data_IF_705779741915
#
_entry.id   IF_705779741915
#
_cell.length_a   1.000
_cell.length_b   1.000
_cell.length_c   1.000
_cell.angle_alpha   90.00
_cell.angle_beta   90.00
_cell.angle_gamma   90.00
#
_symmetry.space_group_name_H-M   'P 1'
#
loop_
_entity.id
_entity.type
_entity.pdbx_description
1 polymer ?
#
# COMPACT_ATOMS: atom_id res chain seq x y z
N UNK A 1 18.18 24.33 -6.17
CA UNK A 1 18.39 25.27 -4.98
C UNK A 1 18.81 25.95 -4.72
N UNK A 2 19.36 27.22 -5.61
CA UNK A 2 19.24 28.82 -4.98
C UNK A 2 17.91 29.71 -5.71
N UNK A 3 16.68 28.88 -6.20
CA UNK A 3 15.60 29.39 -6.53
C UNK A 3 14.82 29.46 -5.08
N UNK A 4 14.73 28.04 -4.82
CA UNK A 4 14.05 27.84 -3.08
C UNK A 4 14.50 29.07 -1.87
N UNK A 5 15.81 28.45 -1.95
CA UNK A 5 16.14 29.74 -0.64
C UNK A 5 15.46 31.60 -1.42
N UNK A 6 15.67 31.47 -2.46
CA UNK A 6 14.97 33.07 -2.96
C UNK A 6 13.65 33.46 -2.10
N UNK A 7 12.79 32.17 -3.06
CA UNK A 7 11.41 32.52 -2.25
C UNK A 7 10.79 32.19 -0.99
N UNK A 8 11.46 31.55 -0.61
CA UNK A 8 11.56 31.10 1.22
C UNK A 8 12.04 33.05 1.70
N UNK A 9 12.64 33.41 1.43
CA UNK A 9 12.82 34.98 1.85
C UNK A 9 11.67 35.76 1.45
N UNK A 10 10.78 35.34 0.47
CA UNK A 10 9.46 35.93 0.55
C UNK A 10 8.49 35.04 0.82
N UNK A 11 8.33 34.60 2.23
CA UNK A 11 7.79 33.95 2.45
C UNK A 11 6.87 32.85 1.23
N UNK A 12 7.13 32.77 0.32
CA UNK A 12 6.68 31.58 -0.66
C UNK A 12 7.24 30.42 -0.05
N UNK A 13 6.67 29.27 0.57
CA UNK A 13 7.15 27.60 0.71
C UNK A 13 6.98 27.38 -0.58
N UNK A 14 8.07 26.39 -0.87
CA UNK A 14 8.06 26.15 -2.46
C UNK A 14 8.35 24.23 -1.73
N UNK A 15 7.36 23.32 -2.52
CA UNK A 15 7.64 21.89 -2.39
C UNK A 15 8.05 21.60 -3.76
N UNK A 16 9.00 20.87 -4.03
CA UNK A 16 9.49 19.98 -5.25
C UNK A 16 9.89 18.38 -4.89
N UNK A 17 8.95 17.80 -6.13
CA UNK A 17 9.24 16.67 -6.22
C UNK A 17 8.98 15.63 -7.79
N UNK A 18 11.13 16.01 -8.24
CA UNK A 18 11.09 15.49 -9.45
C UNK A 18 10.45 17.03 -10.10
N UNK A 19 9.53 16.49 -11.11
CA UNK A 19 9.03 17.79 -12.03
C UNK A 19 7.81 18.35 -11.37
N UNK A 20 6.92 17.89 -10.58
CA UNK A 20 5.91 18.52 -9.54
C UNK A 20 6.51 19.34 -9.15
N UNK A 21 6.18 20.46 -9.07
CA UNK A 21 6.55 21.97 -7.90
C UNK A 21 5.10 22.46 -7.75
N UNK A 22 4.90 22.86 -6.45
CA UNK A 22 4.17 23.78 -5.66
C UNK A 22 4.43 24.52 -4.85
N UNK A 23 3.92 25.89 -4.50
CA UNK A 23 4.14 27.09 -4.22
C UNK A 23 2.87 27.11 -3.44
N UNK A 24 3.38 27.73 -1.79
CA UNK A 24 2.44 27.52 -0.77
C UNK A 24 2.92 29.20 -0.35
N UNK A 25 1.80 30.00 -0.38
CA UNK A 25 1.76 31.41 -0.27
C UNK A 25 0.99 32.14 1.14
N UNK A 26 1.28 32.65 2.09
CA UNK A 26 0.13 32.95 2.87
C UNK A 26 -0.05 34.46 2.54
N UNK A 27 -1.20 34.69 2.25
CA UNK A 27 -1.46 36.29 2.06
C UNK A 27 -1.27 37.58 2.85
N UNK A 28 -0.33 37.85 2.86
CA UNK A 28 0.19 38.66 3.96
C UNK A 28 0.98 40.21 3.41
N UNK A 29 0.32 41.48 4.38
CA UNK A 29 0.55 42.39 3.76
C UNK A 29 1.42 43.30 3.21
N UNK A 30 2.83 42.49 3.33
CA UNK A 30 4.09 42.33 3.13
C UNK A 30 4.57 42.13 1.37
N UNK A 31 3.80 41.32 1.06
CA UNK A 31 4.16 40.60 0.04
C UNK A 31 4.18 41.80 -1.24
N UNK A 32 5.20 42.42 -1.75
CA UNK A 32 5.22 43.79 -2.83
C UNK A 32 4.42 43.62 -3.63
N UNK A 33 3.35 43.96 -3.93
CA UNK A 33 2.24 44.23 -4.73
C UNK A 33 0.88 43.27 -4.92
N UNK A 34 0.80 42.94 -3.40
CA UNK A 34 -0.40 42.95 -2.77
C UNK A 34 -1.16 41.52 -3.47
N UNK A 35 -1.39 40.88 -4.36
CA UNK A 35 -1.97 39.85 -5.05
C UNK A 35 -1.18 38.44 -4.96
N UNK A 36 -2.10 37.20 -4.63
CA UNK A 36 -1.14 35.89 -4.83
C UNK A 36 -1.28 35.74 -5.90
N UNK A 37 -2.09 36.16 -6.86
CA UNK A 37 -2.10 35.89 -8.55
C UNK A 37 -0.63 35.81 -9.11
N UNK A 38 -0.23 37.13 -8.61
CA UNK A 38 0.95 37.61 -9.16
C UNK A 38 2.27 36.55 -9.02
N UNK A 39 2.28 36.05 -7.98
CA UNK A 39 3.50 35.08 -7.78
C UNK A 39 3.57 34.38 -8.51
N UNK A 40 2.38 33.38 -9.34
CA UNK A 40 2.52 32.26 -10.00
C UNK A 40 2.86 32.58 -11.18
N UNK A 41 2.20 34.13 -11.95
CA UNK A 41 2.89 34.57 -13.21
C UNK A 41 4.58 34.84 -13.33
N UNK A 42 5.12 35.29 -12.00
CA UNK A 42 6.93 35.79 -11.91
C UNK A 42 7.65 35.01 -12.06
N UNK A 43 7.03 33.45 -10.94
CA UNK A 43 7.65 32.24 -11.17
C UNK A 43 7.40 31.50 -12.49
N UNK A 44 6.52 31.51 -13.24
CA UNK A 44 6.34 30.89 -14.49
C UNK A 44 7.25 31.58 -15.33
N UNK A 45 7.86 32.98 -15.36
CA UNK A 45 8.19 34.19 -16.01
C UNK A 45 10.02 33.18 -15.46
N UNK A 46 10.18 33.43 -14.05
CA UNK A 46 11.49 32.73 -14.07
C UNK A 46 11.95 31.14 -14.30
N UNK A 47 10.70 30.35 -14.46
CA UNK A 47 11.59 29.18 -14.87
C UNK A 47 11.50 28.97 -16.79
N UNK A 48 10.89 29.88 -16.85
CA UNK A 48 11.03 30.04 -18.76
C UNK A 48 12.43 30.52 -18.89
N UNK A 49 12.75 31.68 -18.13
CA UNK A 49 14.02 32.34 -18.27
C UNK A 49 15.28 31.42 -17.92
N UNK A 50 15.14 30.72 -16.91
CA UNK A 50 16.27 29.49 -16.67
C UNK A 50 16.02 28.21 -17.44
N UNK A 51 14.95 28.33 -18.71
CA UNK A 51 15.18 27.51 -19.66
C UNK A 51 13.93 26.32 -19.64
N UNK A 52 13.54 26.02 -18.73
CA UNK A 52 12.42 25.49 -17.88
C UNK A 52 11.54 25.14 -19.29
N UNK A 53 10.62 24.07 -19.62
CA UNK A 53 9.65 24.06 -20.44
C UNK A 53 8.08 23.53 -19.71
N UNK A 54 7.63 24.21 -19.81
CA UNK A 54 6.37 24.28 -18.76
C UNK A 54 4.82 23.48 -19.13
N UNK A 55 4.69 22.59 -18.73
CA UNK A 55 3.11 21.91 -19.28
C UNK A 55 2.32 22.30 -18.83
N UNK A 56 2.00 23.74 -20.04
CA UNK A 56 0.69 24.63 -19.13
C UNK A 56 -0.94 24.26 -19.43
N UNK A 57 -1.13 22.75 -19.82
CA UNK A 57 -2.43 21.85 -19.32
C UNK A 57 -2.12 20.76 -18.22
N UNK A 58 -0.85 21.04 -17.70
CA UNK A 58 -1.05 20.41 -16.49
C UNK A 58 -0.64 21.05 -15.30
N UNK A 59 -0.21 22.18 -15.91
CA UNK A 59 0.03 23.60 -14.40
C UNK A 59 -1.18 24.09 -13.76
N UNK A 60 -1.22 24.60 -13.12
CA UNK A 60 -2.29 25.41 -12.08
C UNK A 60 -1.75 27.15 -11.63
N UNK A 61 -2.50 27.60 -12.33
CA UNK A 61 -1.77 29.42 -12.28
C UNK A 61 -2.14 30.42 -11.17
N UNK A 62 -3.51 29.85 -11.29
CA UNK A 62 -4.79 30.18 -10.42
C UNK A 62 -4.71 29.52 -9.10
N UNK A 63 -4.61 30.54 -7.77
CA UNK A 63 -3.72 30.05 -6.24
C UNK A 63 -5.20 29.30 -5.77
N UNK A 64 -5.03 28.24 -5.51
CA UNK A 64 -6.64 27.58 -4.41
C UNK A 64 -6.36 26.93 -3.28
N UNK A 65 -7.29 27.10 -2.23
CA UNK A 65 -7.14 26.70 -0.96
C UNK A 65 -6.74 24.91 -0.94
N UNK A 66 -7.12 24.64 -2.55
CA UNK A 66 -7.02 23.05 -2.74
C UNK A 66 -6.21 23.05 -3.88
N UNK A 67 -5.46 21.89 -3.87
CA UNK A 67 -4.33 21.76 -4.70
C UNK A 67 -4.02 20.29 -4.88
N UNK A 68 -3.70 19.27 -6.17
CA UNK A 68 -3.53 18.11 -6.16
C UNK A 68 -1.68 18.45 -6.60
N UNK A 69 -1.30 17.70 -5.69
CA UNK A 69 0.79 17.77 -5.84
C UNK A 69 1.41 16.17 -5.57
N UNK A 70 1.92 15.71 -6.54
CA UNK A 70 1.81 14.82 -6.66
C UNK A 70 0.68 13.49 -6.29
N UNK A 71 1.11 12.36 -5.29
CA UNK A 71 -0.14 11.77 -5.18
C UNK A 71 -0.89 11.86 -4.02
N UNK A 72 -1.14 13.75 -3.33
CA UNK A 72 -1.94 14.15 -2.85
C UNK A 72 -2.54 14.72 -2.88
N UNK A 73 -3.64 15.21 -2.40
CA UNK A 73 -4.44 16.92 -2.49
C UNK A 73 -3.52 17.89 -1.21
N UNK A 74 -3.23 18.80 -1.49
CA UNK A 74 -3.01 19.54 -0.02
C UNK A 74 -4.10 20.57 0.12
N UNK A 75 -4.33 21.03 1.07
CA UNK A 75 -5.48 21.78 1.94
C UNK A 75 -4.66 22.88 2.61
N UNK A 76 -4.58 24.15 2.18
CA UNK A 76 -4.34 24.94 3.45
C UNK A 76 -5.10 25.84 3.87
N UNK A 77 -6.73 25.45 4.00
CA UNK A 77 -7.67 25.90 5.10
C UNK A 77 -7.45 24.92 6.01
N UNK A 78 -8.25 23.25 5.50
CA UNK A 78 -7.36 22.33 6.63
C UNK A 78 -6.29 22.06 6.92
N UNK A 79 -5.01 22.73 6.84
CA UNK A 79 -3.42 22.64 6.81
C UNK A 79 -3.67 20.96 6.59
N UNK A 80 -4.16 20.37 5.98
CA UNK A 80 -3.96 19.18 6.10
C UNK A 80 -3.34 18.29 4.63
N UNK A 81 -2.59 17.12 4.60
CA UNK A 81 -2.81 16.29 3.46
C UNK A 81 -3.66 15.05 3.07
N UNK A 82 -4.63 15.23 1.96
CA UNK A 82 -5.67 14.24 2.02
C UNK A 82 -5.04 13.58 0.49
N UNK A 83 -5.10 12.48 0.92
CA UNK A 83 -5.24 10.79 -0.04
C UNK A 83 -6.18 11.18 -1.31
N UNK A 84 -5.89 11.33 -2.56
CA UNK A 84 -7.32 11.25 -3.58
C UNK A 84 -7.97 10.16 -3.51
N UNK A 85 -9.14 9.95 -3.64
CA UNK A 85 -9.98 9.00 -3.67
C UNK A 85 -9.66 7.85 -4.86
N UNK A 86 -9.04 8.32 -5.93
CA UNK A 86 -8.78 7.40 -6.84
C UNK A 86 -7.42 6.69 -6.31
N UNK A 87 -6.57 6.79 -6.06
CA UNK A 87 -5.57 6.13 -4.71
C UNK A 87 -6.06 5.37 -4.24
N UNK A 88 -6.67 5.90 -2.84
CA UNK A 88 -7.95 4.79 -2.09
C UNK A 88 -8.40 3.55 -3.15
N UNK A 89 -8.85 3.88 -4.38
CA UNK A 89 -9.65 3.14 -5.54
C UNK A 89 -8.60 2.23 -5.65
N UNK A 90 -7.14 2.94 -6.28
CA UNK A 90 -6.17 1.96 -6.89
C UNK A 90 -5.56 0.92 -5.74
N UNK A 91 -5.61 1.23 -4.45
CA UNK A 91 -5.21 0.15 -3.47
C UNK A 91 -5.82 -0.57 -2.98
N UNK A 92 -7.02 -0.37 -2.90
CA UNK A 92 -8.72 -1.63 -3.13
C UNK A 92 -8.56 -2.12 -4.35
N UNK A 93 -8.26 -1.53 -5.36
CA UNK A 93 -8.35 -2.81 -6.74
C UNK A 93 -7.19 -3.77 -6.62
N UNK A 94 -5.98 -2.79 -6.53
CA UNK A 94 -4.66 -3.93 -6.35
C UNK A 94 -5.16 -5.02 -4.61
N UNK A 95 -5.11 -4.54 -3.87
CA UNK A 95 -6.14 -5.89 -2.70
C UNK A 95 -7.16 -6.89 -2.98
N UNK A 96 -7.88 -6.24 -3.85
CA UNK A 96 -9.09 -7.15 -4.18
C UNK A 96 -8.55 -7.73 -5.29
N UNK A 97 -7.86 -7.81 -6.12
CA UNK A 97 -7.28 -8.40 -6.84
C UNK A 97 -6.37 -9.29 -6.48
N UNK A 98 -5.36 -8.70 -5.50
CA UNK A 98 -4.31 -9.69 -4.69
C UNK A 98 -5.59 -10.83 -3.98
N UNK A 99 -6.56 -10.49 -3.49
CA UNK A 99 -7.14 -11.47 -2.88
C UNK A 99 -8.33 -12.20 -3.41
N UNK A 100 -8.42 -12.11 -4.54
CA UNK A 100 -9.30 -12.69 -5.59
C UNK A 100 -8.51 -13.53 -6.42
N UNK A 101 -7.30 -13.22 -6.27
CA UNK A 101 -6.22 -14.22 -6.84
C UNK A 101 -5.50 -15.75 -5.81
N UNK A 102 -5.76 -16.53 -6.56
CA UNK A 102 -5.63 -18.10 -5.73
C UNK A 102 -3.79 -18.13 -5.40
N UNK A 103 -3.31 -17.79 -6.55
CA UNK A 103 -1.35 -17.37 -6.86
C UNK A 103 -1.58 -15.89 -7.06
N UNK A 104 -0.51 -15.22 -6.23
CA UNK A 104 0.04 -13.95 -6.44
C UNK A 104 1.26 -13.50 -7.21
N UNK A 105 1.81 -12.94 -7.65
CA UNK A 105 3.45 -12.86 -7.94
C UNK A 105 3.76 -11.77 -6.79
N UNK A 106 5.29 -12.18 -6.50
CA UNK A 106 6.07 -12.02 -5.79
C UNK A 106 6.23 -10.21 -5.71
N UNK A 107 5.86 -9.79 -7.05
CA UNK A 107 6.34 -8.25 -7.54
C UNK A 107 5.06 -7.91 -7.02
N UNK A 108 3.84 -8.22 -7.62
CA UNK A 108 2.59 -7.67 -6.44
C UNK A 108 2.95 -7.40 -5.05
N UNK A 109 3.28 -8.06 -4.18
CA UNK A 109 3.83 -8.34 -2.85
C UNK A 109 4.55 -7.15 -2.22
N UNK A 110 5.71 -7.09 -3.31
CA UNK A 110 6.99 -5.98 -2.73
C UNK A 110 6.21 -4.81 -3.14
N UNK A 111 5.36 -4.62 -4.26
CA UNK A 111 4.77 -3.02 -4.27
C UNK A 111 3.59 -2.82 -3.67
N UNK A 112 3.22 -3.65 -2.57
CA UNK A 112 2.72 -3.43 -1.19
C UNK A 112 3.17 -3.03 -0.07
N UNK A 113 4.16 -3.83 0.09
CA UNK A 113 5.45 -3.51 1.11
C UNK A 113 6.03 -2.12 1.17
N UNK A 114 6.58 -1.76 -0.01
CA UNK A 114 7.07 -0.57 0.00
C UNK A 114 6.84 0.83 0.37
N UNK A 115 6.70 0.31 2.11
CA UNK A 115 5.91 1.43 2.27
C UNK A 115 6.02 1.85 4.20
N UNK A 116 8.12 1.55 4.63
CA UNK A 116 8.05 1.78 6.00
C UNK A 116 9.47 2.63 5.76
N UNK A 117 10.41 2.81 7.11
CA UNK A 117 11.14 3.62 7.55
C UNK A 117 12.34 2.79 8.68
N UNK A 118 13.90 3.01 8.83
CA UNK A 118 14.80 3.39 10.13
C UNK A 118 16.09 3.02 10.47
N UNK A 119 16.93 3.78 11.12
CA UNK A 119 18.24 4.01 11.31
C UNK A 119 19.04 5.42 11.58
N UNK A 120 18.99 6.14 12.13
CA UNK A 120 19.22 7.82 12.83
C UNK A 120 19.91 7.96 14.76
N UNK A 121 20.49 9.28 14.27
CA UNK A 121 20.67 10.08 15.48
C UNK A 121 18.99 11.08 15.92
N UNK A 122 18.87 11.72 17.07
CA UNK A 122 18.10 11.96 17.61
C UNK A 122 18.31 12.92 18.24
N UNK A 123 18.29 14.53 18.31
CA UNK A 123 18.69 15.67 19.00
C UNK A 123 17.35 15.96 19.38
N UNK A 124 16.80 15.77 20.86
CA UNK A 124 15.75 16.79 21.35
C UNK A 124 15.80 17.72 22.18
N UNK A 125 15.59 19.08 22.52
CA UNK A 125 14.80 19.89 22.74
C UNK A 125 14.03 19.73 23.58
N UNK A 126 14.08 19.91 25.51
CA UNK A 126 13.27 19.47 25.84
C UNK A 126 13.27 20.90 27.35
N UNK A 127 11.75 20.96 27.69
CA UNK A 127 11.69 21.97 28.52
C UNK A 127 11.63 21.55 30.48
N UNK A 128 11.45 20.05 30.36
CA UNK A 128 11.75 19.39 31.85
C UNK A 128 12.83 18.97 32.03
N UNK A 129 13.51 19.66 33.02
CA UNK A 129 14.58 19.84 33.56
C UNK A 129 14.79 18.48 34.09
N UNK A 130 13.45 18.01 34.59
CA UNK A 130 13.30 16.60 35.80
C UNK A 130 13.51 15.24 34.81
N UNK A 131 12.98 15.84 33.60
CA UNK A 131 12.88 14.42 32.49
C UNK A 131 14.73 14.58 31.65
N UNK A 132 15.55 15.80 31.40
CA UNK A 132 16.84 15.89 31.34
C UNK A 132 17.84 15.53 32.85
N UNK A 133 17.42 15.99 33.90
CA UNK A 133 18.35 15.16 34.56
C UNK A 133 18.26 13.88 35.06
N UNK A 134 17.31 13.18 35.02
CA UNK A 134 17.13 11.81 34.91
C UNK A 134 17.49 10.96 34.25
N UNK A 135 17.70 11.43 33.16
CA UNK A 135 18.52 10.57 31.47
C UNK A 135 19.64 10.72 31.65
N UNK A 136 20.38 11.93 32.30
CA UNK A 136 21.78 12.67 32.31
C UNK A 136 22.27 11.62 33.65
N UNK A 137 21.48 11.69 34.88
CA UNK A 137 22.49 11.16 35.91
C UNK A 137 21.93 9.98 35.37
N UNK A 138 21.34 9.14 34.18
CA UNK A 138 21.28 7.86 34.20
C UNK A 138 20.30 7.06 36.16
N UNK A 139 19.49 8.02 35.93
CA UNK A 139 18.34 7.67 37.71
C UNK A 139 17.30 8.81 38.00
N UNK A 140 16.80 8.60 38.51
CA UNK A 140 15.77 8.99 39.57
C UNK A 140 15.53 8.58 40.91
N UNK A 141 14.07 9.44 41.16
CA UNK A 141 13.78 8.46 42.35
C UNK A 141 12.53 7.85 42.29
N UNK A 142 11.66 8.04 40.89
CA UNK A 142 10.43 7.33 40.89
C UNK A 142 11.06 6.36 39.98
N UNK A 143 10.37 4.86 40.69
CA UNK A 143 10.77 3.65 39.75
C UNK A 143 10.24 3.45 38.67
N UNK A 144 8.79 3.95 38.56
CA UNK A 144 8.70 3.81 37.26
C UNK A 144 8.56 5.00 36.15
N UNK A 145 9.29 6.04 36.31
CA UNK A 145 9.69 7.17 35.55
C UNK A 145 11.06 6.46 35.31
N UNK A 146 12.18 5.87 36.03
CA UNK A 146 13.10 4.79 35.43
C UNK A 146 13.19 3.60 34.92
N UNK A 147 12.01 3.00 35.13
CA UNK A 147 11.58 2.05 33.93
C UNK A 147 11.44 2.26 33.18
N UNK A 148 10.56 3.15 32.80
CA UNK A 148 10.17 3.65 30.99
C UNK A 148 11.97 4.42 30.68
N UNK A 149 12.94 5.25 31.17
CA UNK A 149 13.73 5.86 30.57
C UNK A 149 14.73 4.48 30.44
N UNK A 150 14.63 3.45 30.78
CA UNK A 150 15.71 1.96 30.98
C UNK A 150 15.11 1.64 29.41
N UNK A 151 13.54 1.52 29.31
CA UNK A 151 12.61 1.14 28.28
C UNK A 151 12.94 1.37 27.03
N UNK A 152 13.50 3.22 27.22
CA UNK A 152 13.22 3.56 26.13
C UNK A 152 15.69 3.84 25.46
N UNK A 153 16.01 3.55 26.60
CA UNK A 153 17.24 3.36 26.14
C UNK A 153 17.61 2.41 25.55
N UNK A 154 16.76 0.83 26.08
CA UNK A 154 17.15 -0.58 25.40
C UNK A 154 16.22 -0.41 23.62
N UNK A 155 15.35 0.51 23.60
CA UNK A 155 15.13 0.22 22.28
C UNK A 155 15.65 1.12 21.45
N UNK A 156 16.02 2.42 22.27
CA UNK A 156 17.24 3.39 21.06
C UNK A 156 18.71 2.51 20.59
N UNK A 157 18.91 1.73 21.81
CA UNK A 157 20.22 0.22 21.40
C UNK A 157 19.49 -0.42 20.00
N UNK A 158 18.73 -0.94 20.20
CA UNK A 158 18.24 -1.85 19.46
C UNK A 158 18.15 -0.97 17.88
N UNK A 159 17.54 -0.11 18.05
CA UNK A 159 16.81 0.49 16.20
C UNK A 159 18.39 1.38 15.99
N UNK A 160 19.83 1.51 17.15
CA UNK A 160 20.80 2.32 16.93
C UNK A 160 20.38 3.11 16.41
N UNK A 161 20.15 4.32 18.04
CA UNK A 161 19.57 5.78 17.40
C UNK A 161 20.52 6.48 18.68
N UNK A 162 21.26 7.36 18.49
CA UNK A 162 21.35 7.89 19.22
C UNK A 162 20.68 9.38 19.83
N UNK A 163 20.56 9.17 21.05
CA UNK A 163 19.95 10.36 21.64
C UNK A 163 20.66 11.27 22.49
N UNK A 164 20.32 12.54 21.91
CA UNK A 164 20.56 13.74 22.81
C UNK A 164 19.60 14.77 23.14
N UNK A 165 19.47 15.05 24.81
CA UNK A 165 18.35 15.86 25.29
C UNK A 165 19.55 16.76 25.56
N UNK A 166 18.69 18.34 25.19
CA UNK A 166 19.24 19.63 25.82
C UNK A 166 18.31 20.28 26.60
N UNK A 167 18.06 21.29 27.43
CA UNK A 167 17.48 22.36 27.99
C UNK A 167 17.11 23.48 27.13
N UNK A 168 15.61 23.38 26.56
CA UNK A 168 15.36 24.95 26.54
C UNK A 168 14.22 25.74 27.55
N UNK A 169 13.73 26.78 27.33
CA UNK A 169 13.22 27.14 28.79
C UNK A 169 11.57 27.09 27.54
N UNK A 170 10.21 26.66 28.37
CA UNK A 170 9.18 26.17 27.65
C UNK A 170 8.76 27.62 26.86
N UNK A 171 9.00 28.72 26.87
CA UNK A 171 8.50 29.97 26.08
C UNK A 171 9.37 30.02 24.94
N UNK A 172 10.15 29.23 24.69
CA UNK A 172 10.94 29.30 23.19
C UNK A 172 11.15 28.04 22.66
N UNK A 173 10.29 26.89 23.15
CA UNK A 173 10.00 25.14 23.08
C UNK A 173 8.51 25.42 21.77
N UNK A 174 9.24 25.95 20.36
CA UNK A 174 8.12 25.90 19.60
C UNK A 174 7.21 25.14 19.09
N UNK A 175 7.51 23.55 19.71
CA UNK A 175 6.94 22.14 19.63
C UNK A 175 5.44 22.37 20.72
N UNK A 176 5.62 23.05 21.90
CA UNK A 176 4.45 23.13 22.68
C UNK A 176 3.41 23.46 21.89
N UNK A 177 3.59 24.39 21.35
CA UNK A 177 2.71 25.55 20.60
C UNK A 177 1.97 24.59 19.32
N UNK A 178 2.45 23.83 18.65
CA UNK A 178 2.05 22.69 17.64
C UNK A 178 1.31 21.48 18.49
N UNK A 179 1.70 21.08 19.76
CA UNK A 179 0.86 19.99 20.35
C UNK A 179 -0.21 20.24 21.19
N UNK A 180 -0.40 21.57 21.79
CA UNK A 180 -1.71 22.48 22.11
C UNK A 180 -2.82 22.59 21.11
N UNK A 181 -2.57 22.59 19.66
CA UNK A 181 -3.62 22.44 19.03
C UNK A 181 -4.68 21.43 19.07
N UNK A 182 -6.10 21.30 19.31
CA UNK A 182 -6.99 20.50 19.52
C UNK A 182 -7.35 19.79 18.22
N UNK A 183 -7.43 18.71 17.36
CA UNK A 183 -7.51 18.37 16.29
C UNK A 183 -8.52 17.45 16.22
N UNK A 184 -9.63 17.52 14.97
CA UNK A 184 -10.78 16.89 14.98
C UNK A 184 -10.54 15.17 15.37
N UNK A 185 -9.18 15.04 15.22
CA UNK A 185 -8.98 13.52 14.75
C UNK A 185 -9.06 12.70 17.03
N UNK A 186 -9.19 14.08 17.52
CA UNK A 186 -9.29 13.89 19.24
C UNK A 186 -10.53 13.30 19.53
N UNK A 187 -11.81 13.75 18.74
CA UNK A 187 -12.86 13.85 19.04
C UNK A 187 -14.02 12.83 19.30
N UNK A 188 -14.92 12.63 20.29
CA UNK A 188 -15.75 12.01 20.82
C UNK A 188 -16.61 11.91 20.96
N UNK A 189 -17.89 10.77 21.71
CA UNK A 189 -19.39 11.23 21.82
C UNK A 189 -19.73 12.25 23.29
N UNK A 190 -20.20 12.66 22.90
CA UNK A 190 -21.07 13.58 24.19
C UNK A 190 -21.50 12.20 25.15
N UNK A 191 -21.04 12.56 27.03
CA UNK A 191 -21.26 11.91 28.07
C UNK A 191 -23.22 11.43 27.91
N UNK A 192 -23.90 12.38 27.14
CA UNK A 192 -25.26 12.07 27.65
C UNK A 192 -25.40 10.69 25.89
N UNK A 193 -25.03 11.16 24.61
CA UNK A 193 -24.96 10.08 23.45
C UNK A 193 -24.46 8.93 23.77
N UNK A 194 -23.67 9.26 24.49
CA UNK A 194 -22.97 7.30 24.97
C UNK A 194 -23.20 7.07 26.38
N UNK A 195 -23.94 7.52 27.05
CA UNK A 195 -25.13 6.62 28.27
C UNK A 195 -26.57 6.31 27.23
N UNK A 196 -26.51 7.20 26.78
CA UNK A 196 -28.08 6.22 25.81
C UNK A 196 -27.06 4.48 25.22
N UNK A 197 -26.36 5.38 24.61
CA UNK A 197 -25.57 3.42 23.68
C UNK A 197 -25.53 2.59 24.69
N UNK A 198 -25.06 3.33 25.67
CA UNK A 198 -24.31 2.22 26.97
C UNK A 198 -25.41 1.62 27.68
N UNK A 199 -26.64 2.10 27.55
CA UNK A 199 -28.15 1.64 28.49
C UNK A 199 -28.81 1.04 27.23
N UNK A 200 -28.52 1.20 25.77
CA UNK A 200 -29.27 -0.09 24.96
C UNK A 200 -28.68 -0.83 24.70
N UNK A 201 -27.38 -0.73 24.07
CA UNK A 201 -26.65 -1.59 23.09
C UNK A 201 -25.32 -2.11 24.39
N UNK A 202 -25.48 -1.77 25.18
CA UNK A 202 -24.56 -2.17 26.06
C UNK A 202 -24.90 -3.55 26.95
N UNK A 203 -23.88 -3.94 27.90
CA UNK A 203 -22.40 -3.69 28.16
C UNK A 203 -21.89 -3.57 27.03
N UNK A 204 -20.87 -2.53 26.65
CA UNK A 204 -19.70 -2.34 25.82
C UNK A 204 -18.20 -2.67 26.56
N UNK A 205 -17.44 -3.83 26.35
CA UNK A 205 -16.65 -3.65 27.10
C UNK A 205 -14.89 -3.35 26.58
N UNK A 206 -14.85 -2.41 25.33
CA UNK A 206 -13.57 -2.13 24.73
C UNK A 206 -14.58 -1.02 24.13
N UNK A 207 -13.74 0.03 23.79
CA UNK A 207 -13.40 1.15 23.07
C UNK A 207 -12.18 0.85 22.07
N UNK A 208 -12.82 0.76 20.80
CA UNK A 208 -11.57 0.09 19.89
C UNK A 208 -10.61 1.29 19.20
N UNK A 209 -11.50 2.50 19.18
CA UNK A 209 -10.44 3.25 18.89
C UNK A 209 -10.70 4.88 19.46
N UNK A 210 -10.32 5.14 20.14
CA UNK A 210 -10.18 6.28 21.08
C UNK A 210 -8.42 6.27 21.56
N UNK A 211 -8.02 7.56 22.83
CA UNK A 211 -6.82 7.97 22.73
C UNK A 211 -7.14 7.94 24.99
N UNK A 212 -6.26 7.81 25.69
CA UNK A 212 -6.24 7.37 27.04
C UNK A 212 -7.34 8.96 27.72
N UNK A 213 -6.91 9.67 26.64
CA UNK A 213 -7.75 11.26 27.29
C UNK A 213 -9.22 10.65 27.51
N UNK A 214 -9.60 10.53 25.98
CA UNK A 214 -10.58 10.25 25.58
C UNK A 214 -11.84 8.89 25.45
N UNK A 215 -11.24 7.85 25.97
CA UNK A 215 -11.73 6.53 25.71
C UNK A 215 -13.25 6.32 26.59
N UNK A 216 -14.28 5.69 26.18
CA UNK A 216 -15.11 5.90 27.03
C UNK A 216 -15.27 5.11 27.87
N UNK A 217 -16.25 5.05 29.30
CA UNK A 217 -16.24 4.31 30.79
C UNK A 217 -17.86 3.81 30.57
N UNK A 218 -17.20 2.59 30.88
CA UNK A 218 -18.78 1.63 31.91
C UNK A 218 -19.93 2.76 32.41
N UNK A 219 -21.29 2.07 32.61
CA UNK A 219 -22.29 2.83 33.43
C UNK A 219 -21.68 2.98 34.83
N UNK A 220 -20.39 2.05 35.55
CA UNK A 220 -20.19 2.24 36.70
C UNK A 220 -18.57 3.41 36.69
N UNK A 221 -18.44 3.83 35.63
CA UNK A 221 -17.61 5.06 35.36
C UNK A 221 -16.18 4.65 35.57
N UNK A 222 -16.01 3.58 34.80
CA UNK A 222 -14.37 2.65 34.94
C UNK A 222 -14.42 3.04 33.55
N UNK A 223 -13.19 3.29 32.76
CA UNK A 223 -12.48 3.33 31.84
C UNK A 223 -12.65 2.08 30.63
N UNK A 224 -13.13 1.97 29.46
CA UNK A 224 -13.62 0.83 28.48
C UNK A 224 -12.14 0.58 28.36
N UNK A 225 -11.80 -0.48 27.86
CA UNK A 225 -10.45 -1.12 27.23
C UNK A 225 -10.23 -0.30 26.09
N UNK A 226 -9.29 0.00 25.27
CA UNK A 226 -9.18 0.70 24.40
C UNK A 226 -7.85 0.38 23.16
N UNK A 227 -8.03 0.78 22.29
CA UNK A 227 -6.93 0.52 21.33
C UNK A 227 -6.35 2.05 20.56
N UNK A 228 -5.55 2.40 20.57
CA UNK A 228 -4.78 4.16 19.98
C UNK A 228 -4.16 3.48 19.10
N UNK A 229 -3.73 4.79 18.40
CA UNK A 229 -2.88 4.68 17.35
C UNK A 229 -1.47 4.51 17.44
N UNK A 230 -1.16 4.76 18.23
CA UNK A 230 0.89 4.34 19.33
C UNK A 230 0.50 4.42 20.36
N UNK A 231 1.45 3.46 20.99
CA UNK A 231 2.00 2.93 22.32
C UNK A 231 1.33 4.03 23.55
N UNK A 232 0.95 3.73 24.28
CA UNK A 232 0.51 4.54 25.42
C UNK A 232 0.35 4.12 26.87
N UNK A 233 0.68 4.33 28.03
CA UNK A 233 0.38 3.57 29.34
C UNK A 233 -1.05 3.07 29.83
N UNK A 234 -2.21 3.49 29.12
CA UNK A 234 -3.19 3.11 29.59
C UNK A 234 -3.73 2.36 28.28
N UNK A 235 -3.61 1.94 27.00
CA UNK A 235 -3.93 1.28 26.17
C UNK A 235 -3.95 0.32 26.04
N UNK A 236 -4.87 -0.88 25.84
CA UNK A 236 -4.46 -2.35 25.89
C UNK A 236 -3.95 -2.75 24.42
N UNK A 237 -3.94 -2.02 23.41
CA UNK A 237 -2.54 -2.15 22.06
C UNK A 237 -2.99 -1.01 21.13
N UNK A 238 -2.34 -1.24 20.03
CA UNK A 238 -2.39 -0.14 18.92
C UNK A 238 -2.58 -0.52 17.77
N UNK A 239 -3.27 0.23 16.87
CA UNK A 239 -3.99 0.06 15.79
C UNK A 239 -5.04 -0.83 15.66
N UNK A 240 -6.06 -1.28 15.76
CA UNK A 240 -6.98 -1.46 15.48
C UNK A 240 -6.96 -2.71 14.10
N UNK A 241 -6.84 -2.13 12.98
CA UNK A 241 -6.56 -2.93 11.91
C UNK A 241 -5.49 -4.07 11.81
N UNK A 242 -4.82 -4.46 13.01
CA UNK A 242 -3.47 -5.50 12.87
C UNK A 242 -4.50 -6.61 14.21
N UNK A 243 -5.56 -5.92 14.81
CA UNK A 243 -6.20 -6.91 16.11
C UNK A 243 -7.05 -8.05 15.76
N UNK A 244 -7.44 -9.12 16.53
CA UNK A 244 -8.44 -9.46 16.23
C UNK A 244 -9.81 -8.68 17.27
N UNK A 245 -10.39 -8.15 16.58
CA UNK A 245 -11.70 -7.63 17.34
C UNK A 245 -12.91 -9.05 17.18
N UNK A 246 -12.81 -9.78 17.00
CA UNK A 246 -13.90 -10.62 16.94
C UNK A 246 -13.68 -11.94 18.46
N UNK A 247 -12.16 -11.53 19.06
CA UNK A 247 -12.20 -11.87 20.47
C UNK A 247 -13.15 -11.45 21.34
N UNK A 248 -13.37 -9.73 20.90
CA UNK A 248 -14.14 -9.21 22.06
C UNK A 248 -15.00 -8.73 22.25
N UNK A 249 -16.00 -8.68 23.33
CA UNK A 249 -17.39 -8.76 24.05
C UNK A 249 -18.06 -7.70 23.50
N UNK A 250 -19.26 -7.47 22.71
CA UNK A 250 -19.72 -6.78 22.39
C UNK A 250 -18.93 -5.24 22.00
N UNK A 251 -17.69 -4.75 21.55
CA UNK A 251 -16.90 -3.73 21.04
C UNK A 251 -18.06 -2.68 20.65
N UNK A 252 -17.12 -1.23 20.89
CA UNK A 252 -17.70 -0.20 20.56
C UNK A 252 -16.55 1.20 20.00
N UNK A 253 -17.17 1.38 18.63
CA UNK A 253 -15.77 2.32 18.02
C UNK A 253 -16.56 3.63 17.20
N UNK A 254 -15.85 4.58 18.09
CA UNK A 254 -15.54 6.00 17.10
C UNK A 254 -14.82 6.40 16.60
N UNK A 255 -14.51 6.15 15.22
CA UNK A 255 -13.30 6.46 14.93
C UNK A 255 -12.70 7.86 14.23
N UNK A 256 -11.84 8.40 13.84
CA UNK A 256 -11.61 9.68 13.19
C UNK A 256 -12.13 9.63 11.97
N UNK A 257 -12.90 10.82 11.35
CA UNK A 257 -13.96 10.92 10.37
C UNK A 257 -13.50 10.37 8.70
N UNK A 258 -12.35 10.67 8.72
CA UNK A 258 -10.97 10.27 7.92
C UNK A 258 -10.71 8.61 7.28
N UNK A 259 -11.17 7.79 8.77
CA UNK A 259 -10.83 6.57 8.94
C UNK A 259 -12.44 5.90 8.72
N UNK A 260 -12.92 6.05 9.07
CA UNK A 260 -14.71 5.61 9.70
C UNK A 260 -14.74 4.51 8.69
N UNK A 261 -14.59 4.84 6.95
CA UNK A 261 -14.54 3.92 6.30
C UNK A 261 -14.06 2.75 6.27
N UNK A 262 -12.75 3.10 6.53
CA UNK A 262 -11.36 1.80 7.12
C UNK A 262 -12.01 1.03 8.24
N UNK A 263 -12.41 1.53 9.17
CA UNK A 263 -13.11 0.75 10.08
C UNK A 263 -14.25 0.26 9.57
N UNK A 264 -14.97 0.27 8.85
CA UNK A 264 -16.36 -0.49 8.66
C UNK A 264 -15.90 -1.93 7.39
N UNK A 265 -15.27 -1.19 6.50
CA UNK A 265 -14.43 -2.29 5.90
C UNK A 265 -14.09 -3.73 6.56
N UNK A 266 -13.07 -3.16 8.08
CA UNK A 266 -12.08 -4.06 8.27
C UNK A 266 -13.17 -4.87 9.29
N UNK A 267 -14.18 -4.47 10.11
CA UNK A 267 -15.03 -4.70 10.85
C UNK A 267 -15.92 -5.82 10.19
N UNK A 268 -15.93 -5.88 8.86
CA UNK A 268 -16.74 -6.67 7.70
C UNK A 268 -15.67 -7.60 7.14
N UNK A 269 -15.05 -7.14 7.22
CA UNK A 269 -14.14 -8.43 7.19
C UNK A 269 -13.46 -8.98 7.86
N UNK A 270 -13.72 -8.80 9.52
CA UNK A 270 -14.00 -9.41 10.75
C UNK A 270 -14.83 -10.48 10.61
N UNK A 271 -15.99 -10.09 9.81
CA UNK A 271 -17.35 -10.80 10.15
C UNK A 271 -17.72 -11.46 9.14
N UNK A 272 -17.60 -12.57 8.67
CA UNK A 272 -17.69 -14.13 8.59
C UNK A 272 -17.48 -14.12 6.90
N UNK A 273 -16.81 -15.36 6.30
CA UNK A 273 -17.51 -16.75 6.10
C UNK A 273 -17.15 -17.94 6.26
N UNK A 274 -18.71 -18.51 6.51
CA UNK A 274 -18.97 -19.44 6.57
C UNK A 274 -19.17 -20.86 5.33
N UNK A 275 -18.08 -21.55 5.77
CA UNK A 275 -18.06 -22.41 3.89
C UNK A 275 -18.90 -23.51 4.08
N UNK A 276 -20.06 -23.62 2.98
CA UNK A 276 -20.72 -24.86 2.84
C UNK A 276 -19.87 -25.60 2.20
N UNK A 277 -19.53 -26.69 2.25
CA UNK A 277 -18.61 -27.85 2.08
C UNK A 277 -19.46 -28.87 1.24
N UNK A 278 -20.46 -28.87 1.64
CA UNK A 278 -21.88 -29.78 0.82
C UNK A 278 -22.10 -29.93 -0.65
N UNK A 279 -22.54 -28.26 -1.21
CA UNK A 279 -22.34 -27.41 -2.09
C UNK A 279 -21.28 -27.90 -3.40
N UNK A 280 -20.20 -28.29 -2.58
CA UNK A 280 -19.03 -28.23 -3.19
C UNK A 280 -18.67 -29.43 -3.65
N UNK A 281 -18.75 -30.61 -2.98
CA UNK A 281 -19.01 -31.87 -3.39
C UNK A 281 -19.35 -32.35 -4.00
N UNK A 282 -21.28 -32.22 -4.59
CA UNK A 282 -22.41 -32.15 -4.99
C UNK A 282 -21.62 -32.12 -6.97
N UNK A 283 -20.70 -30.77 -7.09
CA UNK A 283 -20.33 -30.09 -8.29
C UNK A 283 -18.91 -31.18 -8.59
N UNK A 284 -18.43 -31.49 -7.22
CA UNK A 284 -16.99 -32.40 -7.96
C UNK A 284 -17.68 -34.21 -8.93
N UNK A 285 -18.80 -34.53 -8.25
CA UNK A 285 -19.40 -35.64 -8.74
C UNK A 285 -19.95 -35.37 -9.84
N UNK A 286 -20.35 -34.49 -10.45
CA UNK A 286 -20.66 -34.34 -11.69
C UNK A 286 -20.06 -33.91 -12.74
N UNK A 287 -18.88 -33.15 -12.28
CA UNK A 287 -17.82 -33.49 -13.35
C UNK A 287 -17.32 -34.46 -14.12
N UNK A 288 -17.30 -35.71 -12.72
CA UNK A 288 -16.20 -36.43 -13.08
C UNK A 288 -16.69 -37.58 -13.98
N UNK A 289 -18.55 -37.46 -13.74
CA UNK A 289 -19.50 -38.50 -14.91
C UNK A 289 -19.18 -38.06 -16.28
N UNK A 290 -18.96 -36.58 -16.26
CA UNK A 290 -18.58 -35.55 -17.86
C UNK A 290 -17.37 -36.48 -18.54
N UNK A 291 -16.53 -36.64 -17.70
CA UNK A 291 -15.00 -37.19 -17.76
C UNK A 291 -14.81 -38.33 -18.60
N UNK A 292 -15.60 -39.72 -18.73
CA UNK A 292 -15.83 -40.87 -18.57
C UNK A 292 -15.94 -40.98 -20.39
N UNK A 293 -16.24 -40.47 -20.96
CA UNK A 293 -16.84 -40.39 -22.55
C UNK A 293 -15.83 -41.04 -23.58
N UNK A 294 -15.66 -41.63 -24.00
CA UNK A 294 -14.48 -42.53 -24.51
C UNK A 294 -13.86 -42.57 -25.77
N UNK A 295 -13.98 -41.13 -26.68
CA UNK A 295 -13.67 -40.71 -27.58
C UNK A 295 -12.18 -40.15 -27.41
N UNK A 296 -12.09 -39.71 -26.61
CA UNK A 296 -10.32 -38.54 -26.45
C UNK A 296 -9.31 -39.47 -25.72
N UNK A 297 -9.63 -40.35 -24.79
CA UNK A 297 -8.54 -41.31 -24.67
C UNK A 297 -7.80 -42.00 -25.65
N UNK A 298 -8.87 -42.55 -26.37
CA UNK A 298 -7.67 -43.64 -27.92
C UNK A 298 -7.02 -42.71 -28.33
N UNK A 299 -6.90 -41.65 -28.64
CA UNK A 299 -6.05 -40.73 -29.81
C UNK A 299 -5.00 -39.90 -29.01
N UNK A 300 -4.71 -40.40 -27.63
CA UNK A 300 -3.29 -39.65 -27.02
C UNK A 300 -2.57 -41.36 -26.59
N UNK A 301 -2.92 -42.06 -26.52
CA UNK A 301 -2.73 -43.44 -26.17
C UNK A 301 -1.53 -44.00 -27.96
N UNK A 302 -2.63 -43.81 -29.03
CA UNK A 302 -1.93 -44.32 -29.91
C UNK A 302 -0.92 -43.38 -30.62
N UNK A 303 -0.54 -42.11 -30.26
CA UNK A 303 0.48 -41.31 -30.55
C UNK A 303 1.71 -41.88 -30.47
N UNK A 304 1.38 -42.42 -29.16
CA UNK A 304 2.88 -42.37 -27.97
C UNK A 304 3.86 -43.58 -28.21
N UNK A 305 2.59 -44.91 -28.41
CA UNK A 305 3.39 -45.96 -29.20
C UNK A 305 4.23 -45.67 -30.59
N UNK A 306 3.54 -44.85 -31.37
CA UNK A 306 4.05 -44.41 -32.71
C UNK A 306 5.30 -43.89 -32.43
N UNK A 307 5.83 -42.88 -31.20
CA UNK A 307 6.89 -41.99 -31.26
C UNK A 307 7.93 -42.76 -30.42
N UNK A 308 7.60 -44.25 -29.73
CA UNK A 308 8.34 -44.72 -29.01
C UNK A 308 9.28 -46.21 -29.80
N UNK A 309 8.48 -46.20 -30.74
CA UNK A 309 8.73 -47.48 -32.28
C UNK A 309 9.79 -46.83 -33.08
N UNK A 310 9.55 -44.95 -33.21
CA UNK A 310 10.98 -44.95 -34.48
C UNK A 310 12.23 -44.47 -33.99
N UNK A 311 11.81 -44.37 -32.37
CA UNK A 311 13.12 -44.00 -31.30
C UNK A 311 14.29 -45.00 -31.29
N UNK A 312 13.37 -46.33 -31.22
CA UNK A 312 14.36 -47.58 -31.67
C UNK A 312 14.71 -47.91 -32.74
N UNK A 313 14.45 -47.59 -33.72
CA UNK A 313 15.38 -47.43 -35.08
C UNK A 313 16.35 -46.57 -35.23
N UNK A 314 16.67 -45.34 -34.29
CA UNK A 314 17.22 -45.06 -34.49
C UNK A 314 19.03 -45.30 -33.86
N UNK A 315 19.84 -45.11 -34.36
CA UNK A 315 21.48 -45.92 -34.23
C UNK A 315 22.06 -45.95 -32.45
N UNK A 316 21.66 -44.54 -32.13
CA UNK A 316 21.55 -44.35 -30.56
C UNK A 316 20.71 -44.77 -29.72
N UNK A 317 19.51 -44.95 -30.50
CA UNK A 317 18.35 -45.55 -29.25
C UNK A 317 17.88 -44.76 -28.39
N UNK A 318 17.38 -43.67 -28.18
CA UNK A 318 17.31 -42.36 -27.46
C UNK A 318 15.55 -42.97 -26.85
N UNK A 319 15.53 -42.50 -25.54
CA UNK A 319 14.12 -42.88 -24.64
C UNK A 319 13.67 -41.71 -25.00
N UNK A 320 12.31 -42.03 -24.19
CA UNK A 320 10.99 -40.15 -24.12
C UNK A 320 11.92 -39.79 -22.98
N UNK A 321 12.88 -39.73 -22.00
CA UNK A 321 12.97 -38.91 -21.14
C UNK A 321 14.60 -38.54 -21.37
N UNK A 322 15.37 -38.84 -22.84
CA UNK A 322 16.19 -38.91 -22.94
C UNK A 322 16.51 -38.26 -24.68
N UNK A 323 15.38 -37.72 -25.79
CA UNK A 323 15.19 -37.95 -26.79
C UNK A 323 15.31 -36.27 -26.79
N UNK A 324 16.45 -36.04 -28.05
CA UNK A 324 16.89 -34.65 -28.56
C UNK A 324 15.76 -33.99 -29.53
N UNK A 325 15.94 -32.81 -29.11
CA UNK A 325 14.50 -31.86 -29.82
C UNK A 325 14.84 -32.00 -31.37
N UNK A 326 16.32 -32.36 -32.23
CA UNK A 326 16.58 -32.74 -33.63
C UNK A 326 16.00 -34.18 -33.43
N UNK A 327 16.10 -35.13 -32.70
CA UNK A 327 15.06 -36.91 -33.21
C UNK A 327 13.76 -36.30 -32.96
N UNK A 328 12.76 -35.49 -32.11
CA UNK A 328 11.95 -35.31 -32.93
C UNK A 328 11.49 -34.54 -33.78
N UNK A 329 12.35 -33.55 -34.23
CA UNK A 329 12.18 -33.05 -35.94
C UNK A 329 12.30 -34.20 -36.59
N UNK A 330 13.56 -35.00 -36.37
CA UNK A 330 13.65 -36.58 -37.06
C UNK A 330 12.26 -37.21 -37.14
N UNK A 331 11.49 -37.74 -36.14
CA UNK A 331 10.44 -37.86 -35.83
C UNK A 331 9.28 -37.05 -36.62
N UNK A 332 8.76 -36.37 -36.49
CA UNK A 332 7.76 -35.60 -37.18
C UNK A 332 7.93 -35.47 -39.01
N UNK A 333 9.42 -35.24 -39.11
CA UNK A 333 9.39 -35.24 -40.99
C UNK A 333 9.24 -36.96 -41.62
N UNK A 334 9.97 -37.86 -40.84
CA UNK A 334 9.34 -39.45 -40.75
C UNK A 334 8.09 -39.80 -40.37
N UNK A 335 7.15 -39.30 -40.11
CA UNK A 335 5.72 -39.59 -39.28
C UNK A 335 5.04 -38.70 -40.60
N UNK A 336 5.29 -37.69 -41.24
CA UNK A 336 4.62 -36.80 -42.64
C UNK A 336 4.89 -37.94 -44.03
N UNK A 337 6.16 -38.50 -43.86
CA UNK A 337 6.65 -39.83 -44.49
C UNK A 337 7.11 -38.99 -45.97
N UNK A 338 7.68 -38.44 -46.32
CA UNK A 338 8.34 -37.38 -47.68
C UNK A 338 7.06 -36.93 -48.13
N UNK A 339 5.79 -36.52 -47.26
CA UNK A 339 4.88 -35.59 -47.33
C UNK A 339 3.81 -35.87 -47.99
N UNK A 340 2.19 -35.53 -48.00
CA UNK A 340 1.55 -35.12 -49.19
C UNK A 340 1.36 -33.45 -49.81
N UNK A 341 2.24 -32.68 -49.77
CA UNK A 341 2.06 -31.61 -49.82
C UNK A 341 3.98 -30.54 -50.31
N UNK A 342 3.87 -30.80 -51.90
CA UNK A 342 5.16 -30.49 -52.21
C UNK A 342 4.94 -29.01 -52.19
N UNK A 343 6.81 -28.92 -52.20
CA UNK A 343 7.52 -27.58 -51.26
C UNK A 343 7.71 -26.91 -52.21
N UNK A 344 6.77 -25.68 -53.09
CA UNK A 344 7.15 -25.18 -54.35
C UNK A 344 8.69 -24.28 -53.84
N UNK A 345 9.29 -23.87 -54.81
CA UNK A 345 10.54 -23.29 -54.62
C UNK A 345 10.27 -21.61 -54.72
N UNK A 346 11.14 -20.67 -54.50
CA UNK A 346 10.98 -19.38 -55.28
C UNK A 346 10.18 -19.03 -56.46
N UNK A 347 11.13 -19.72 -57.17
CA UNK A 347 10.75 -19.55 -58.58
C UNK A 347 9.56 -20.40 -59.65
N UNK A 348 8.98 -21.07 -58.80
CA UNK A 348 8.17 -21.97 -58.86
C UNK A 348 6.72 -21.12 -58.86
N UNK A 349 5.96 -21.16 -60.26
CA UNK A 349 4.74 -20.72 -60.40
C UNK A 349 3.69 -20.95 -59.68
N UNK A 350 3.59 -21.96 -58.92
CA UNK A 350 2.71 -22.66 -57.85
C UNK A 350 2.96 -21.84 -56.09
N UNK A 351 4.38 -21.48 -56.34
CA UNK A 351 4.46 -20.72 -54.61
C UNK A 351 3.46 -20.21 -53.98
N UNK A 352 3.36 -20.25 -53.09
CA UNK A 352 1.96 -19.92 -52.40
C UNK A 352 0.54 -20.53 -52.53
N UNK A 353 0.66 -21.26 -53.07
CA UNK A 353 -0.89 -22.64 -53.56
C UNK A 353 -0.67 -23.76 -52.50
N UNK A 354 -1.56 -23.83 -51.82
CA UNK A 354 -1.86 -25.41 -50.78
C UNK A 354 -2.63 -26.08 -51.77
N UNK A 355 -2.16 -27.19 -51.56
CA UNK A 355 -2.90 -28.47 -52.33
C UNK A 355 -2.25 -28.57 -53.64
N UNK A 356 -1.32 -27.82 -54.43
CA UNK A 356 -1.15 -27.89 -55.42
C UNK A 356 -0.11 -28.87 -55.80
N UNK A 357 0.29 -30.16 -56.55
CA UNK A 357 1.17 -30.53 -56.87
C UNK A 357 1.06 -31.07 -58.51
N UNK A 358 2.82 -31.32 -59.07
CA UNK A 358 2.89 -31.98 -59.98
C UNK A 358 3.75 -31.03 -60.69
N UNK A 359 4.90 -30.57 -60.15
CA UNK A 359 5.99 -29.54 -60.70
C UNK A 359 7.24 -29.99 -60.14
N UNK A 360 8.74 -29.75 -60.92
CA UNK A 360 9.73 -30.48 -60.20
C UNK A 360 10.26 -29.65 -59.06
N UNK A 361 9.42 -29.14 -58.28
CA UNK A 361 9.66 -28.78 -56.80
C UNK A 361 9.88 -30.13 -55.85
N UNK A 362 11.13 -30.10 -55.15
CA UNK A 362 11.41 -30.83 -53.83
C UNK A 362 9.69 -31.37 -53.42
N UNK A 363 9.39 -32.22 -53.21
CA UNK A 363 8.10 -33.08 -51.76
C UNK A 363 8.72 -32.75 -50.70
#
# INVERSE_FOLDING_TARGET
MQVTSFLRKLDILTLQYIDDLLLIASDKPHLPHGNINKISYAFVELLTRLGYTLSIKKSRFNPSKTIKFSDFFIDSEQKCFRLPSEKKLTFIALRELILKSEKVSVKTLQRFAGSIVCNHRLDILKDNKSVIAVWEKQGGRDKLFNDIVKDLFMLLCEYNIDLRLQYIQSSLNDADATSQSVSLVDSKLSVESWSRIECTYGPHTVDLMSLDSNAMTTTSGLKLKHFTLAPSPLSTGVNIFAQDVSLETNPYVYPPLNLIFQVLTFLKEQRAVVVDLKRIDDRIMQLHNQSIDSSHRRRRESLQESFSDFLDILTHKPCLDTVSPHDVKRFLVWKDSYGKTQIHVKSCINLGKKGVTGCLCPI
#
